data_IF_317233852425
#
_entry.id   IF_317233852425
#
_cell.length_a   1.000
_cell.length_b   1.000
_cell.length_c   1.000
_cell.angle_alpha   90.00
_cell.angle_beta   90.00
_cell.angle_gamma   90.00
#
_symmetry.space_group_name_H-M   'P 1'
#
loop_
_entity.id
_entity.type
_entity.pdbx_description
1 polymer ?
#
# COMPACT_ATOMS: atom_id res chain seq x y z
N UNK A 1 -2.09 -8.99 3.70
CA UNK A 1 -3.21 -9.99 4.60
C UNK A 1 -3.34 -9.26 5.26
N UNK A 2 -4.82 -8.65 5.42
CA UNK A 2 -5.19 -7.39 5.89
C UNK A 2 -5.65 -7.65 7.54
N UNK A 3 -5.56 -8.48 8.09
CA UNK A 3 -6.32 -8.65 9.48
C UNK A 3 -6.00 -7.21 10.68
N UNK A 4 -7.02 -6.88 11.58
CA UNK A 4 -7.30 -5.42 12.05
C UNK A 4 -6.34 -5.80 12.65
N UNK A 5 -4.93 -4.52 12.88
CA UNK A 5 -4.22 -4.68 14.04
C UNK A 5 -2.68 -5.35 13.42
N UNK A 6 -2.71 -6.21 13.01
CA UNK A 6 -1.91 -7.48 12.93
C UNK A 6 -1.41 -7.89 10.98
N UNK A 7 -0.96 -7.02 10.26
CA UNK A 7 -0.91 -6.93 8.61
C UNK A 7 0.06 -7.79 8.49
N UNK A 8 -0.48 -8.99 7.93
CA UNK A 8 0.80 -10.41 7.44
C UNK A 8 1.34 -10.36 6.57
N UNK A 9 2.58 -10.12 6.54
CA UNK A 9 3.03 -10.00 4.86
C UNK A 9 3.88 -11.24 4.26
N UNK A 10 4.26 -11.99 3.06
CA UNK A 10 4.87 -13.12 2.98
C UNK A 10 6.95 -12.18 2.65
N UNK A 11 7.86 -12.65 3.09
CA UNK A 11 8.94 -12.25 3.32
C UNK A 11 9.71 -11.82 2.13
N UNK A 12 9.52 -12.97 1.07
CA UNK A 12 9.77 -13.09 -0.22
C UNK A 12 9.47 -11.78 -1.22
N UNK A 13 8.14 -11.49 -0.55
CA UNK A 13 7.26 -10.06 -1.47
C UNK A 13 7.35 -8.82 -0.71
N UNK A 14 7.79 -8.74 0.66
CA UNK A 14 8.07 -8.15 1.52
C UNK A 14 8.68 -7.26 2.25
N UNK A 15 9.74 -8.06 2.58
CA UNK A 15 11.30 -7.69 2.43
C UNK A 15 11.78 -6.84 1.54
N UNK A 16 12.73 -5.75 2.14
CA UNK A 16 13.39 -4.87 1.11
C UNK A 16 14.90 -4.30 1.78
N UNK A 17 15.82 -4.58 1.10
CA UNK A 17 17.17 -4.78 1.25
C UNK A 17 18.03 -3.33 0.46
N UNK A 18 18.52 -2.12 0.73
CA UNK A 18 18.56 -1.23 0.14
C UNK A 18 19.94 -1.76 -0.62
N UNK A 19 20.76 -2.18 -0.23
CA UNK A 19 22.16 -2.66 -0.54
C UNK A 19 21.79 -4.14 -1.84
N UNK A 20 20.63 -3.96 -2.08
CA UNK A 20 20.64 -5.43 -2.48
C UNK A 20 18.92 -5.52 -3.75
N UNK A 21 18.30 -5.12 -3.25
CA UNK A 21 17.35 -5.07 -4.10
C UNK A 21 17.09 -3.76 -4.98
N UNK A 22 15.91 -4.22 -5.96
CA UNK A 22 16.13 -2.71 -6.81
C UNK A 22 14.95 -2.12 -6.98
N UNK A 23 14.99 -0.96 -7.23
CA UNK A 23 13.94 0.21 -7.35
C UNK A 23 12.50 -0.03 -7.12
N UNK A 24 12.18 -1.00 -8.09
CA UNK A 24 10.89 -1.73 -8.54
C UNK A 24 10.84 -2.61 -7.23
N UNK A 25 11.49 -3.05 -6.88
CA UNK A 25 11.15 -3.95 -5.33
C UNK A 25 10.45 -3.44 -4.50
N UNK A 26 11.55 -1.90 -4.08
CA UNK A 26 10.97 -0.92 -3.34
C UNK A 26 9.72 -0.70 -3.30
N UNK A 27 9.35 -0.52 -4.64
CA UNK A 27 7.78 0.34 -4.98
C UNK A 27 7.19 -0.74 -4.93
N UNK A 28 6.68 -1.94 -5.55
CA UNK A 28 6.20 -3.39 -4.65
C UNK A 28 6.37 -3.02 -3.44
N UNK A 29 7.23 -3.30 -2.64
CA UNK A 29 6.56 -3.20 -0.76
C UNK A 29 5.67 -2.34 -0.69
N UNK A 30 6.56 -1.04 -1.17
CA UNK A 30 5.26 0.18 -0.73
C UNK A 30 3.73 0.10 -1.24
N UNK A 31 3.63 -0.07 -2.69
CA UNK A 31 1.66 -0.46 -3.29
C UNK A 31 1.75 -1.10 -1.91
N UNK A 32 2.30 -2.62 -2.18
CA UNK A 32 1.83 -3.72 -0.97
C UNK A 32 1.35 -3.01 0.18
N UNK A 33 2.19 -2.25 0.62
CA UNK A 33 2.11 -1.85 2.41
C UNK A 33 0.77 -0.88 2.39
N UNK A 34 0.62 0.04 1.20
CA UNK A 34 -0.50 0.49 1.11
C UNK A 34 -1.89 0.10 0.93
N UNK A 35 -1.59 -0.89 0.05
CA UNK A 35 -2.92 -1.96 -0.27
C UNK A 35 -3.81 -2.17 0.73
N UNK A 36 -2.43 -2.91 1.69
CA UNK A 36 -3.22 -3.31 3.39
C UNK A 36 -3.28 -2.76 4.20
N UNK A 37 -2.77 -1.27 3.96
CA UNK A 37 -3.41 -0.42 5.23
C UNK A 37 -4.61 0.44 4.68
N UNK A 38 -4.73 0.55 3.43
CA UNK A 38 -6.36 1.08 3.15
C UNK A 38 -7.45 -0.06 3.15
N UNK A 39 -6.86 -1.50 3.27
CA UNK A 39 -8.05 -1.91 4.23
C UNK A 39 -8.45 -2.37 5.20
N UNK A 40 -7.61 -1.26 6.41
CA UNK A 40 -7.65 -1.07 7.89
C UNK A 40 -9.11 0.02 7.60
N UNK A 41 -9.47 0.21 7.06
CA UNK A 41 -10.97 1.14 6.49
C UNK A 41 -11.92 0.43 5.75
N UNK A 42 -11.13 0.08 4.48
CA UNK A 42 -11.93 -0.79 3.57
C UNK A 42 -12.01 -2.25 3.70
N UNK A 43 -13.04 -3.03 4.55
CA UNK A 43 -12.56 -4.22 4.86
C UNK A 43 -12.83 -4.50 5.88
N UNK A 44 -12.27 -3.58 7.13
CA UNK A 44 -12.29 -3.98 8.77
C UNK A 44 -12.99 -2.71 8.95
N UNK A 45 -13.30 -1.73 8.94
CA UNK A 45 -13.91 -0.57 9.60
C UNK A 45 -15.48 -0.69 9.02
N UNK A 46 -15.36 -0.81 7.68
CA UNK A 46 -16.42 -0.72 6.62
C UNK A 46 -16.11 -2.10 5.57
N UNK A 47 -17.14 -2.63 6.07
CA UNK A 47 -16.96 -4.17 4.83
C UNK A 47 -18.79 -4.38 4.53
N UNK A 48 -18.12 -5.07 3.37
CA UNK A 48 -19.50 -5.19 2.31
C UNK A 48 -20.62 -6.42 3.12
N UNK A 49 -21.25 -6.35 2.96
CA UNK A 49 -22.88 -6.87 3.29
C UNK A 49 -22.88 -8.48 3.03
N UNK A 50 -22.00 -8.79 1.69
CA UNK A 50 -22.11 -9.99 0.99
C UNK A 50 -20.51 -10.12 0.32
N UNK A 51 -20.44 -11.32 -0.33
CA UNK A 51 -19.24 -11.14 -1.47
C UNK A 51 -18.93 -10.65 -2.73
N UNK A 52 -20.30 -10.73 -2.92
CA UNK A 52 -21.04 -9.87 -4.31
C UNK A 52 -20.00 -8.61 -4.29
N UNK A 53 -20.02 -7.80 -3.18
CA UNK A 53 -19.38 -6.71 -3.01
C UNK A 53 -18.42 -6.67 -2.69
N UNK A 54 -17.46 -7.49 -2.56
CA UNK A 54 -16.10 -7.94 -2.54
C UNK A 54 -15.04 -6.88 -3.23
N UNK A 55 -15.82 -5.63 -4.30
CA UNK A 55 -15.00 -4.83 -5.05
C UNK A 55 -14.84 -3.57 -4.05
N UNK A 56 -15.61 -3.60 -3.01
CA UNK A 56 -16.20 -2.38 -1.91
C UNK A 56 -14.72 -2.60 -1.33
N UNK A 57 -14.25 -3.38 -0.81
CA UNK A 57 -12.56 -3.53 0.09
C UNK A 57 -11.59 -3.47 -1.58
N UNK A 58 -11.17 -4.24 -2.14
CA UNK A 58 -10.05 -4.66 -3.41
C UNK A 58 -10.14 -3.20 -4.13
N UNK A 59 -11.30 -3.26 -4.82
CA UNK A 59 -11.56 -2.03 -5.74
C UNK A 59 -11.04 -0.40 -5.17
N UNK A 60 -11.33 -0.18 -3.41
CA UNK A 60 -10.92 1.01 -2.92
C UNK A 60 -9.43 0.91 -2.29
N UNK A 61 -9.02 -0.25 -1.84
CA UNK A 61 -7.74 -0.55 -1.76
C UNK A 61 -7.03 -0.54 -3.00
N UNK A 62 -7.11 -0.96 -4.02
CA UNK A 62 -6.40 -0.72 -5.15
C UNK A 62 -6.36 0.81 -5.76
N UNK A 63 -7.48 1.34 -5.01
CA UNK A 63 -7.28 3.35 -5.60
C UNK A 63 -6.68 3.86 -4.30
N UNK A 64 -6.38 3.43 -3.08
CA UNK A 64 -5.91 4.13 -2.48
C UNK A 64 -4.34 4.05 -2.50
N UNK A 65 -4.09 2.59 -2.75
CA UNK A 65 -2.84 2.28 -2.71
C UNK A 65 -2.27 3.10 -4.44
N UNK A 66 -2.46 3.37 -5.02
CA UNK A 66 -1.54 4.55 -6.09
C UNK A 66 -1.96 6.06 -5.58
N UNK A 67 -2.95 6.02 -4.80
CA UNK A 67 -3.43 7.66 -4.52
C UNK A 67 -2.42 7.99 -3.98
N UNK A 68 -1.91 7.02 -2.52
CA UNK A 68 -0.82 7.38 -1.52
C UNK A 68 0.73 7.25 -2.48
N UNK A 69 0.75 6.58 -3.22
CA UNK A 69 2.19 6.20 -3.46
C UNK A 69 2.49 7.32 -4.57
N UNK A 70 1.46 8.09 -5.29
CA UNK A 70 1.51 9.62 -6.47
C UNK A 70 1.77 10.84 -5.22
N UNK A 71 1.03 10.79 -4.27
CA UNK A 71 1.68 11.63 -3.31
C UNK A 71 2.63 11.30 -2.31
N UNK A 72 3.13 10.59 -1.87
CA UNK A 72 4.77 10.36 -1.57
C UNK A 72 5.62 10.44 -2.30
N UNK A 73 5.80 10.16 -3.54
CA UNK A 73 6.69 10.30 -4.37
C UNK A 73 6.41 12.03 -4.99
N UNK A 74 5.68 12.63 -4.95
CA UNK A 74 5.29 13.80 -4.96
C UNK A 74 6.09 14.91 -4.17
N UNK A 75 5.72 14.08 -2.67
CA UNK A 75 7.04 14.65 -1.42
C UNK A 75 7.91 14.29 -1.59
N UNK A 76 8.35 13.45 -1.62
CA UNK A 76 9.85 13.02 -2.00
C UNK A 76 10.99 13.94 -3.46
N UNK A 77 10.25 14.12 -4.41
CA UNK A 77 10.48 15.04 -5.32
C UNK A 77 10.34 16.14 -5.04
N UNK A 78 9.67 17.62 -4.28
CA UNK A 78 9.29 18.35 -3.57
C UNK A 78 10.66 18.61 -2.56
N UNK A 79 10.77 17.71 -2.03
CA UNK A 79 11.84 17.74 -0.85
C UNK A 79 12.97 17.95 -1.39
N UNK A 80 12.99 17.36 -2.46
CA UNK A 80 14.83 16.89 -3.09
C UNK A 80 15.08 18.52 -3.58
N UNK A 81 14.03 19.24 -4.74
CA UNK A 81 14.06 20.64 -5.09
C UNK A 81 14.16 21.67 -4.46
N UNK A 82 13.98 21.87 -3.16
CA UNK A 82 14.24 22.73 -2.31
C UNK A 82 15.23 22.64 -1.89
N UNK A 83 16.34 21.71 -1.88
CA UNK A 83 17.57 21.89 -1.59
C UNK A 83 18.81 22.59 -2.63
N UNK A 84 18.01 22.76 -3.72
CA UNK A 84 18.74 23.50 -4.50
C UNK A 84 18.18 24.96 -4.83
#
# INVERSE_FOLDING_TARGET
MENWGLIIYNENNFAYNEKKDTRHQKMRVAITAAHEMAHQWFGNVVSPRWWSHVWLNEGFASFFEEYVIDEVNFYVFTNMLICF
#
